data_IF_174127363562
#
_entry.id   IF_174127363562
#
_cell.length_a   1.000
_cell.length_b   1.000
_cell.length_c   1.000
_cell.angle_alpha   90.00
_cell.angle_beta   90.00
_cell.angle_gamma   90.00
#
_symmetry.space_group_name_H-M   'P 1'
#
loop_
_entity.id
_entity.type
_entity.pdbx_description
1 polymer ?
#
# COMPACT_ATOMS: atom_id res chain seq x y z
N UNK A 1 -13.02 -8.85 -2.29
CA UNK A 1 -11.52 -9.07 -2.86
C UNK A 1 -11.40 -7.70 -2.61
N UNK A 2 -9.96 -7.33 -1.87
CA UNK A 2 -9.26 -6.05 -1.98
C UNK A 2 -8.88 -6.30 -3.08
N UNK A 3 -8.55 -5.21 -4.57
CA UNK A 3 -7.50 -5.08 -5.28
C UNK A 3 -6.34 -4.75 -4.92
N UNK A 4 -5.38 -5.77 -5.12
CA UNK A 4 -4.05 -5.74 -4.82
C UNK A 4 -3.20 -4.45 -5.58
N UNK A 5 -2.44 -3.73 -4.90
CA UNK A 5 -1.30 -2.72 -5.26
C UNK A 5 -0.69 -3.68 -6.23
N UNK A 6 -0.04 -3.62 -7.13
CA UNK A 6 0.65 -4.99 -8.48
C UNK A 6 1.62 -3.96 -8.67
N UNK A 7 2.88 -3.71 -8.88
CA UNK A 7 3.91 -3.06 -9.34
C UNK A 7 4.30 -4.29 -10.65
N UNK A 8 4.31 -3.82 -11.80
CA UNK A 8 5.18 -4.75 -13.10
C UNK A 8 6.15 -4.21 -13.60
N UNK A 9 6.77 -5.45 -13.81
CA UNK A 9 8.10 -5.10 -14.17
C UNK A 9 8.49 -6.00 -16.12
N UNK A 10 9.12 -5.68 -16.66
CA UNK A 10 9.91 -6.71 -17.85
C UNK A 10 10.02 -8.35 -17.06
N UNK A 11 10.99 -7.85 -16.03
CA UNK A 11 11.25 -9.15 -15.72
C UNK A 11 10.78 -9.79 -14.60
N UNK A 12 9.80 -9.36 -14.12
CA UNK A 12 8.91 -9.65 -12.87
C UNK A 12 8.11 -8.53 -12.21
N UNK A 13 7.39 -8.89 -10.88
CA UNK A 13 5.94 -8.42 -10.42
C UNK A 13 5.64 -8.53 -9.27
N UNK A 14 4.98 -8.04 -8.36
CA UNK A 14 5.20 -7.70 -6.85
C UNK A 14 4.01 -7.19 -6.76
N UNK A 15 3.07 -7.82 -5.81
CA UNK A 15 2.19 -7.51 -5.46
C UNK A 15 1.68 -7.54 -3.78
N UNK A 16 0.86 -6.55 -3.28
CA UNK A 16 0.64 -5.83 -2.21
C UNK A 16 -1.25 -6.10 -1.87
N UNK A 17 -1.11 -7.39 -1.05
CA UNK A 17 -2.65 -7.31 -0.88
C UNK A 17 -3.31 -7.53 0.56
N UNK A 18 -4.04 -6.43 0.92
CA UNK A 18 -4.34 -6.44 1.93
C UNK A 18 -5.75 -7.57 2.51
N UNK A 19 -5.47 -8.16 3.07
CA UNK A 19 -6.49 -9.30 4.02
C UNK A 19 -6.90 -8.43 5.20
N UNK A 20 -7.81 -7.69 5.29
CA UNK A 20 -8.47 -7.09 6.28
C UNK A 20 -9.18 -8.22 7.50
N UNK A 21 -9.68 -8.92 6.68
CA UNK A 21 -10.40 -10.28 7.80
C UNK A 21 -9.23 -10.60 8.80
N UNK A 22 -7.79 -10.88 8.88
CA UNK A 22 -7.14 -11.56 8.83
C UNK A 22 -5.75 -10.50 9.77
N UNK A 23 -6.18 -9.19 9.66
CA UNK A 23 -5.11 -8.15 9.65
C UNK A 23 -3.49 -8.45 9.08
N UNK A 24 -3.44 -8.68 7.86
CA UNK A 24 -2.15 -8.91 7.44
C UNK A 24 -2.28 -8.52 6.06
N UNK A 25 -1.05 -8.32 5.63
CA UNK A 25 -0.85 -7.73 4.19
C UNK A 25 -0.03 -8.70 3.74
N UNK A 26 -0.22 -9.32 2.47
CA UNK A 26 0.21 -10.64 1.51
C UNK A 26 0.98 -9.99 0.33
N UNK A 27 2.78 -9.62 0.53
CA UNK A 27 3.04 -9.64 -0.38
C UNK A 27 3.50 -10.72 -1.32
N UNK A 28 3.04 -11.38 -2.45
CA UNK A 28 3.27 -12.01 -3.44
C UNK A 28 4.54 -11.57 -4.84
N UNK A 29 5.24 -12.42 -5.00
CA UNK A 29 6.19 -11.81 -6.39
C UNK A 29 6.63 -12.84 -7.15
N UNK A 30 6.58 -12.64 -8.34
CA UNK A 30 7.35 -13.47 -9.51
C UNK A 30 8.16 -13.17 -10.49
N UNK A 31 8.97 -14.25 -10.87
CA UNK A 31 9.85 -13.38 -12.00
C UNK A 31 8.54 -13.57 -13.55
N UNK A 32 9.09 -12.65 -14.71
CA UNK A 32 9.10 -13.71 -15.96
C UNK A 32 8.99 -15.03 -16.37
N UNK A 33 8.61 -15.73 -17.55
CA UNK A 33 8.90 -16.76 -17.83
C UNK A 33 9.67 -16.48 -18.61
N UNK A 34 11.16 -17.33 -19.16
CA UNK A 34 12.13 -17.02 -19.99
C UNK A 34 11.78 -16.99 -21.25
N UNK A 35 10.67 -17.73 -21.52
CA UNK A 35 9.89 -17.61 -22.66
C UNK A 35 9.16 -16.60 -23.14
N UNK A 36 8.57 -15.36 -22.19
CA UNK A 36 7.64 -15.01 -22.37
C UNK A 36 7.98 -13.69 -23.04
N UNK A 37 7.11 -13.37 -23.99
CA UNK A 37 7.77 -11.88 -25.27
C UNK A 37 7.89 -10.43 -24.03
N UNK A 38 8.61 -9.85 -24.28
CA UNK A 38 8.66 -8.87 -24.01
C UNK A 38 7.21 -7.74 -23.85
N UNK A 39 6.36 -7.99 -24.51
CA UNK A 39 5.19 -7.05 -25.15
C UNK A 39 4.33 -8.10 -25.09
N UNK A 40 3.49 -8.93 -24.04
CA UNK A 40 2.57 -10.02 -24.18
C UNK A 40 1.26 -9.59 -24.82
N UNK A 41 1.00 -10.21 -25.79
CA UNK A 41 -0.11 -10.19 -26.41
C UNK A 41 -1.30 -10.53 -25.30
N UNK A 42 -2.56 -10.00 -25.61
CA UNK A 42 -3.86 -10.68 -24.78
C UNK A 42 -4.05 -12.36 -24.34
N UNK A 43 -3.81 -12.52 -23.64
CA UNK A 43 -3.86 -14.26 -22.75
C UNK A 43 -2.88 -14.70 -22.76
N UNK A 44 -1.20 -13.64 -23.48
CA UNK A 44 -0.30 -15.02 -22.83
C UNK A 44 0.32 -15.15 -21.27
N UNK A 45 0.64 -15.87 -20.72
CA UNK A 45 1.36 -15.83 -19.27
C UNK A 45 2.30 -15.40 -19.31
N UNK A 46 2.40 -14.31 -19.15
CA UNK A 46 3.64 -13.31 -18.99
C UNK A 46 4.73 -14.02 -17.42
N UNK A 47 4.54 -14.20 -16.80
CA UNK A 47 4.81 -14.62 -15.34
C UNK A 47 4.12 -15.54 -14.66
N UNK A 48 5.12 -16.18 -13.59
CA UNK A 48 5.14 -17.81 -13.22
C UNK A 48 4.82 -17.98 -12.28
N UNK A 49 3.35 -17.71 -12.10
CA UNK A 49 2.62 -17.66 -10.71
C UNK A 49 2.58 -18.81 -9.59
N UNK A 50 2.86 -19.78 -10.65
CA UNK A 50 3.31 -21.07 -9.65
C UNK A 50 4.17 -21.25 -8.98
N UNK A 51 5.51 -20.76 -9.05
CA UNK A 51 6.79 -20.39 -8.73
C UNK A 51 6.48 -18.80 -7.43
N UNK A 52 5.57 -18.63 -7.60
CA UNK A 52 5.89 -17.03 -6.74
C UNK A 52 6.17 -17.20 -5.16
N UNK A 53 7.02 -16.25 -5.03
CA UNK A 53 7.37 -16.56 -3.64
C UNK A 53 6.40 -15.45 -3.03
N UNK A 54 5.70 -15.71 -1.16
CA UNK A 54 5.05 -14.78 -0.61
C UNK A 54 5.65 -14.88 0.59
N UNK A 55 5.51 -13.03 0.93
CA UNK A 55 5.55 -13.01 2.64
C UNK A 55 4.54 -12.11 2.92
N UNK A 56 4.45 -12.19 4.21
CA UNK A 56 2.99 -11.97 5.18
C UNK A 56 3.65 -10.27 5.99
N UNK A 57 3.26 -9.71 5.66
CA UNK A 57 3.28 -8.57 6.73
C UNK A 57 2.70 -8.26 7.95
N UNK A 58 2.77 -8.10 8.86
CA UNK A 58 1.94 -7.28 10.43
C UNK A 58 1.45 -6.27 10.00
N UNK A 59 0.16 -5.26 10.10
CA UNK A 59 0.23 -3.75 10.21
C UNK A 59 1.34 -3.12 10.51
N UNK A 60 1.92 -3.35 11.04
CA UNK A 60 3.02 -2.75 11.70
C UNK A 60 4.12 -2.89 10.75
N UNK A 61 4.58 -3.91 10.03
CA UNK A 61 5.82 -4.21 9.44
C UNK A 61 5.27 -3.30 7.98
N UNK A 62 3.75 -3.67 7.87
CA UNK A 62 3.43 -2.79 6.48
C UNK A 62 3.45 -1.64 6.98
N UNK A 63 3.13 -0.91 8.31
CA UNK A 63 3.40 0.63 8.41
C UNK A 63 4.85 1.12 8.15
N UNK A 64 6.13 0.15 8.43
CA UNK A 64 7.40 0.85 8.44
C UNK A 64 7.92 0.54 7.21
N UNK A 65 7.25 -0.57 5.85
CA UNK A 65 7.42 -0.23 4.62
C UNK A 65 6.92 0.94 4.43
N UNK A 66 5.82 1.39 4.46
CA UNK A 66 4.58 2.97 4.11
C UNK A 66 5.93 4.02 4.33
N UNK A 67 6.65 4.18 6.03
CA UNK A 67 7.01 5.05 6.63
C UNK A 67 8.59 4.97 5.87
N UNK A 68 9.34 3.93 5.21
CA UNK A 68 10.25 3.81 4.74
C UNK A 68 10.38 4.25 2.80
N UNK A 69 9.23 3.95 2.80
CA UNK A 69 8.90 4.52 1.08
C UNK A 69 8.82 6.07 0.89
N UNK A 70 8.16 6.49 2.15
CA UNK A 70 7.98 8.29 2.26
C UNK A 70 9.46 8.75 2.66
N UNK A 71 9.99 8.06 3.26
CA UNK A 71 11.60 8.94 3.82
C UNK A 71 12.40 8.46 2.49
N UNK A 72 12.24 7.69 1.35
CA UNK A 72 12.99 7.42 0.42
C UNK A 72 12.34 8.43 -0.86
N UNK A 73 11.33 8.95 -1.08
CA UNK A 73 10.24 9.60 -1.38
C UNK A 73 11.04 11.13 -1.04
N UNK A 74 11.41 11.60 0.23
CA UNK A 74 11.98 12.99 0.90
C UNK A 74 13.35 13.23 0.56
N UNK A 75 13.88 12.32 1.00
CA UNK A 75 15.12 12.56 1.75
C UNK A 75 16.10 11.76 0.43
N UNK A 76 15.95 11.09 -0.42
CA UNK A 76 16.35 10.04 -1.54
C UNK A 76 17.37 8.81 -0.66
N UNK A 77 16.68 8.59 0.91
CA UNK A 77 17.86 7.83 1.40
C UNK A 77 16.78 6.76 2.44
N UNK A 78 17.43 5.40 2.48
CA UNK A 78 16.15 4.27 3.20
C UNK A 78 16.55 3.04 2.78
N UNK A 79 16.02 2.02 3.99
CA UNK A 79 16.41 1.06 3.81
C UNK A 79 15.00 0.37 4.90
N UNK A 80 14.45 -0.97 4.67
CA UNK A 80 13.88 -1.65 5.30
C UNK A 80 13.91 -3.11 5.39
N UNK A 81 14.11 -3.78 6.26
CA UNK A 81 14.12 -5.57 5.83
C UNK A 81 13.47 -6.00 6.88
N UNK A 82 12.65 -7.06 6.42
CA UNK A 82 11.38 -7.33 7.05
C UNK A 82 12.18 -9.25 7.12
N UNK A 83 12.25 -10.22 8.64
CA UNK A 83 12.79 -11.13 8.59
C UNK A 83 12.07 -12.17 9.31
N UNK A 84 11.35 -13.36 8.30
CA UNK A 84 10.55 -13.84 8.71
C UNK A 84 11.24 -15.05 8.83
N UNK A 85 11.23 -16.28 9.58
CA UNK A 85 11.99 -17.50 10.15
C UNK A 85 10.83 -18.48 10.50
N UNK A 86 10.66 -19.58 9.76
CA UNK A 86 9.56 -20.49 10.25
C UNK A 86 10.19 -21.31 11.09
N UNK A 87 11.24 -21.53 11.63
CA UNK A 87 11.82 -22.52 12.46
C UNK A 87 11.69 -22.18 14.02
N UNK A 88 11.64 -20.55 13.65
CA UNK A 88 11.28 -20.13 15.19
C UNK A 88 9.82 -20.29 15.84
N UNK A 89 9.30 -20.62 14.93
CA UNK A 89 7.63 -20.81 15.34
C UNK A 89 7.38 -22.92 15.30
N UNK A 90 8.64 -23.06 15.26
CA UNK A 90 8.53 -24.85 15.17
C UNK A 90 8.04 -25.61 14.02
N UNK A 91 7.63 -24.97 12.92
CA UNK A 91 7.44 -24.50 11.66
C UNK A 91 9.07 -25.41 10.79
N UNK A 92 8.87 -26.18 9.59
CA UNK A 92 9.24 -26.41 8.79
C UNK A 92 9.19 -25.46 7.63
N UNK A 93 10.66 -24.81 7.39
CA UNK A 93 10.34 -23.82 5.90
C UNK A 93 11.99 -23.31 5.71
N UNK A 94 12.50 -22.50 4.73
CA UNK A 94 13.11 -21.79 4.13
C UNK A 94 13.05 -20.27 4.87
N UNK A 95 14.00 -19.51 5.67
CA UNK A 95 14.13 -18.02 6.15
C UNK A 95 13.62 -17.11 4.56
N UNK A 96 12.64 -16.42 5.08
CA UNK A 96 11.96 -15.25 4.19
C UNK A 96 12.61 -13.68 4.46
N UNK A 97 13.01 -13.20 3.41
CA UNK A 97 13.23 -12.06 3.56
C UNK A 97 12.23 -11.19 2.82
N UNK A 98 12.13 -9.52 3.11
CA UNK A 98 11.33 -8.50 2.17
C UNK A 98 11.92 -7.54 2.49
N UNK A 99 12.80 -7.11 1.42
CA UNK A 99 13.54 -5.30 1.56
C UNK A 99 12.92 -4.48 0.93
N UNK A 100 12.83 -3.42 0.66
CA UNK A 100 13.11 -1.58 0.29
C UNK A 100 14.13 -1.31 0.73
N UNK A 101 14.94 -1.37 -0.58
CA UNK A 101 16.15 -0.60 -0.36
C UNK A 101 16.75 1.14 -1.33
N UNK A 102 16.85 2.01 -0.97
CA UNK A 102 17.28 3.15 -1.63
C UNK A 102 18.80 2.63 -2.56
N UNK A 103 19.21 2.56 -3.81
CA UNK A 103 20.64 2.42 -3.73
C UNK A 103 21.18 3.52 -4.77
N UNK A 104 22.25 4.19 -4.76
CA UNK A 104 22.84 5.54 -5.56
C UNK A 104 23.50 4.44 -6.01
N UNK A 105 24.12 4.61 -7.43
CA UNK A 105 24.88 3.53 -8.42
C UNK A 105 25.48 4.94 -9.19
N UNK A 106 26.26 4.60 -9.69
CA UNK A 106 27.30 5.30 -10.95
C UNK A 106 26.31 5.83 -11.65
N UNK A 107 25.31 4.61 -12.42
CA UNK A 107 24.39 5.02 -13.22
C UNK A 107 22.92 5.82 -12.45
N UNK A 108 22.95 6.11 -11.72
CA UNK A 108 22.32 7.36 -11.30
C UNK A 108 21.86 6.18 -9.64
N UNK A 109 20.26 7.09 -9.53
CA UNK A 109 19.90 6.55 -8.28
C UNK A 109 18.53 5.40 -8.45
N UNK A 110 18.52 4.54 -7.58
CA UNK A 110 17.68 3.40 -7.88
C UNK A 110 16.92 2.49 -6.42
N UNK A 111 16.10 2.31 -6.19
CA UNK A 111 14.84 1.68 -4.93
C UNK A 111 14.45 0.89 -5.97
N UNK A 112 14.76 -0.76 -4.84
CA UNK A 112 14.44 -1.63 -5.16
C UNK A 112 13.63 -2.54 -4.05
N UNK A 113 12.72 -3.25 -4.34
CA UNK A 113 11.91 -3.96 -3.71
C UNK A 113 11.53 -5.44 -4.09
N UNK A 114 12.02 -6.10 -2.86
CA UNK A 114 12.73 -7.74 -3.32
C UNK A 114 12.12 -8.64 -2.26
N UNK A 115 11.52 -9.71 -3.04
CA UNK A 115 11.56 -10.88 -2.00
C UNK A 115 12.66 -11.94 -2.05
N UNK A 116 12.75 -12.31 -0.87
CA UNK A 116 13.84 -13.64 -0.79
C UNK A 116 13.39 -14.68 -0.26
N UNK A 117 13.79 -16.09 0.01
CA UNK A 117 13.04 -16.93 0.33
C UNK A 117 14.34 -18.57 -0.52
N UNK A 118 15.23 -18.73 0.40
CA UNK A 118 16.14 -19.51 0.50
C UNK A 118 17.23 -18.96 -0.65
N UNK A 119 17.24 -19.63 -1.90
CA UNK A 119 17.96 -19.39 -3.34
C UNK A 119 16.96 -18.36 -4.09
N UNK A 120 15.57 -18.79 -3.88
CA UNK A 120 14.84 -17.97 -4.25
C UNK A 120 14.72 -16.44 -4.59
N UNK A 121 14.93 -15.31 -5.55
CA UNK A 121 15.35 -14.22 -5.28
C UNK A 121 13.61 -13.41 -6.48
N UNK A 122 12.69 -12.37 -6.35
CA UNK A 122 11.98 -11.89 -7.36
C UNK A 122 12.31 -10.07 -6.80
N UNK A 123 13.18 -9.32 -7.85
CA UNK A 123 13.22 -7.98 -7.31
C UNK A 123 12.90 -7.31 -8.66
N UNK A 124 12.09 -5.78 -8.06
CA UNK A 124 11.99 -4.87 -9.13
C UNK A 124 12.22 -3.42 -9.03
N UNK A 125 12.39 -2.84 -9.57
CA UNK A 125 13.02 -1.51 -9.31
C UNK A 125 11.60 -0.64 -8.95
N UNK A 126 10.94 0.34 -8.17
CA UNK A 126 9.99 0.81 -7.79
C UNK A 126 10.63 2.80 -8.62
N UNK A 127 9.48 2.98 -9.12
CA UNK A 127 9.22 4.05 -9.48
C UNK A 127 8.78 5.38 -8.80
N UNK A 128 9.31 6.60 -8.12
CA UNK A 128 8.55 7.68 -7.30
C UNK A 128 6.97 7.29 -7.35
N UNK A 129 5.95 7.32 -8.21
CA UNK A 129 4.53 7.00 -8.05
C UNK A 129 4.14 5.46 -7.59
N UNK A 130 5.05 4.56 -7.71
CA UNK A 130 5.31 3.20 -6.75
C UNK A 130 5.19 3.39 -5.50
N UNK A 131 6.32 4.17 -5.38
CA UNK A 131 6.67 4.26 -3.34
C UNK A 131 5.58 5.57 -3.09
N UNK A 132 5.04 6.13 -3.75
CA UNK A 132 4.05 7.58 -3.10
C UNK A 132 2.73 6.61 -2.68
N UNK A 133 2.31 5.54 -4.05
CA UNK A 133 0.82 4.51 -3.82
C UNK A 133 1.25 3.65 -2.45
N UNK A 134 2.63 3.12 -2.02
CA UNK A 134 3.28 2.07 -0.98
C UNK A 134 2.61 3.41 0.19
N UNK A 135 3.49 4.34 0.05
CA UNK A 135 2.87 5.28 1.27
C UNK A 135 1.91 5.78 2.02
N UNK A 136 0.73 6.16 0.82
CA UNK A 136 -0.05 6.49 0.99
C UNK A 136 -1.47 5.22 1.21
N UNK A 137 -1.28 4.00 0.60
CA UNK A 137 -2.57 3.37 0.46
C UNK A 137 -1.90 2.31 1.64
N UNK A 138 -1.24 2.00 2.38
CA UNK A 138 -0.67 0.92 2.82
C UNK A 138 -1.50 1.96 4.11
N UNK A 139 -0.98 2.90 4.80
CA UNK A 139 -1.57 3.32 5.98
C UNK A 139 -3.31 3.91 6.01
N UNK A 140 -3.60 3.83 4.63
CA UNK A 140 -4.94 4.02 4.57
C UNK A 140 -5.89 2.49 5.00
N UNK A 141 -4.86 1.49 4.20
CA UNK A 141 -5.63 0.12 4.21
C UNK A 141 -5.92 -0.26 5.82
N UNK A 142 -4.58 0.01 6.62
CA UNK A 142 -4.47 -0.22 7.73
C UNK A 142 -5.50 0.53 8.67
N UNK A 143 -5.91 1.82 8.47
CA UNK A 143 -6.94 2.98 9.21
C UNK A 143 -8.33 1.89 9.15
N UNK A 144 -8.40 1.54 7.50
CA UNK A 144 -9.47 0.03 7.78
C UNK A 144 -9.90 -0.99 7.98
N UNK A 145 -8.62 -1.44 8.74
CA UNK A 145 -8.18 -2.94 9.35
C UNK A 145 -8.70 -2.78 10.67
N UNK A 146 -8.11 -1.62 10.80
CA UNK A 146 -8.61 -1.11 13.03
C UNK A 146 -9.64 -1.25 13.02
N UNK A 147 -10.93 -0.98 12.03
CA UNK A 147 -11.64 -0.09 12.24
C UNK A 147 -11.71 1.76 12.84
N UNK A 148 -10.93 2.21 12.94
CA UNK A 148 -10.93 3.26 12.92
C UNK A 148 -11.70 4.28 12.30
N UNK A 149 -12.28 4.32 11.53
CA UNK A 149 -13.63 4.89 10.86
C UNK A 149 -14.85 4.70 11.36
N UNK A 150 -14.76 3.31 12.04
CA UNK A 150 -16.30 3.08 12.92
C UNK A 150 -16.67 3.16 14.29
N UNK A 151 -15.24 3.50 14.60
CA UNK A 151 -15.06 4.96 15.59
C UNK A 151 -14.99 6.50 16.08
N UNK A 152 -15.09 6.95 14.73
CA UNK A 152 -15.30 8.01 14.70
C UNK A 152 -16.71 8.58 14.84
N UNK A 153 -17.08 9.47 15.79
CA UNK A 153 -18.56 9.82 15.47
C UNK A 153 -18.75 10.23 13.98
N UNK A 154 -20.32 9.64 13.54
CA UNK A 154 -20.54 10.08 11.97
C UNK A 154 -20.43 11.78 12.08
N UNK A 155 -19.84 12.10 11.27
CA UNK A 155 -19.74 13.83 10.93
C UNK A 155 -21.59 13.62 10.98
N UNK A 156 -21.87 14.87 11.86
CA UNK A 156 -23.21 15.04 11.66
C UNK A 156 -22.91 16.49 10.36
N UNK A 157 -23.85 16.02 9.45
CA UNK A 157 -23.94 16.91 8.78
C UNK A 157 -24.40 18.19 8.87
N UNK A 158 -23.86 19.10 9.37
CA UNK A 158 -24.26 20.70 9.47
C UNK A 158 -25.02 21.12 8.40
N UNK A 159 -26.74 20.46 8.18
CA UNK A 159 -27.34 21.10 7.43
C UNK A 159 -27.30 22.53 7.79
N UNK A 160 -27.01 23.90 7.16
CA UNK A 160 -27.30 24.80 7.10
C UNK A 160 -28.83 25.12 7.09
N UNK A 161 -29.22 25.10 7.98
CA UNK A 161 -30.86 25.93 7.95
C UNK A 161 -30.93 27.94 7.50
N UNK A 162 -30.67 27.86 6.33
CA UNK A 162 -30.85 29.24 5.61
C UNK A 162 -32.38 29.84 6.12
N UNK A 163 -32.29 30.26 7.03
CA UNK A 163 -33.77 31.00 7.55
C UNK A 163 -34.02 32.13 6.38
N UNK A 164 -34.51 31.60 5.87
CA UNK A 164 -35.15 32.81 4.49
C UNK A 164 -36.90 32.76 5.95
N UNK A 165 -36.95 33.89 6.73
CA UNK A 165 -38.37 34.28 7.20
C UNK A 165 -38.36 35.69 7.11
N UNK A 166 -38.66 35.54 5.70
CA UNK A 166 -39.83 36.62 4.89
C UNK A 166 -40.91 36.89 5.88
N UNK A 167 -41.26 37.67 6.78
CA UNK A 167 -42.88 38.34 6.84
C UNK A 167 -42.79 39.50 7.38
N UNK A 168 -42.93 40.60 6.73
CA UNK A 168 -43.80 41.64 6.29
C UNK A 168 -44.43 41.38 7.59
N UNK A 169 -44.82 42.10 8.97
CA UNK A 169 -46.34 42.73 9.54
C UNK A 169 -46.06 43.80 10.54
N UNK A 170 -46.64 44.84 9.85
CA UNK A 170 -47.04 45.94 10.30
C UNK A 170 -47.66 46.52 11.95
N UNK A 171 -46.96 47.01 12.52
CA UNK A 171 -47.31 48.13 13.58
C UNK A 171 -47.37 49.41 13.63
N UNK A 172 -48.18 50.46 13.28
CA UNK A 172 -48.44 51.83 12.95
C UNK A 172 -49.01 52.33 14.63
N UNK A 173 -48.48 53.36 14.57
CA UNK A 173 -48.77 54.24 15.89
C UNK A 173 -49.09 53.84 17.35
N UNK A 174 -48.29 54.95 18.10
CA UNK A 174 -48.83 55.82 19.00
C UNK A 174 -47.94 56.02 20.18
N UNK A 175 -47.72 57.51 19.30
CA UNK A 175 -46.69 58.52 20.30
C UNK A 175 -47.63 59.20 21.17
N UNK A 176 -48.04 59.86 22.27
CA UNK A 176 -48.63 60.92 22.63
C UNK A 176 -47.50 62.17 23.54
N UNK A 177 -48.20 63.00 22.67
CA UNK A 177 -47.64 64.50 23.41
C UNK A 177 -47.21 64.78 24.00
#
# INVERSE_FOLDING_TARGET
>A
MAKPLSFYRMTSVIRITPDIRRGVFWVDGTNALPSAPKTPEKGVQKFNWEEKLIFALSPEEALQLAECADRILRTHQGKVDFFHDPKKGGREGEVKTLTLSYEKTDKGERVFFQITQGQKRVSLALQRADLFAISSLIPHAISCMWDWIGTLPPHEEVEATTNQNSSLEELEEDIPF
#
